data_IF_845003748746
#
_entry.id   IF_845003748746
#
_cell.length_a   1.000
_cell.length_b   1.000
_cell.length_c   1.000
_cell.angle_alpha   90.00
_cell.angle_beta   90.00
_cell.angle_gamma   90.00
#
_symmetry.space_group_name_H-M   'P 1'
#
loop_
_entity.id
_entity.type
_entity.pdbx_description
1 polymer ?
#
# COMPACT_ATOMS: atom_id res chain seq x y z
N UNK A 1 0.03 -2.87 13.29
CA UNK A 1 0.32 -3.17 11.87
C UNK A 1 0.46 -2.84 11.10
N UNK A 2 1.32 -3.33 10.47
CA UNK A 2 1.81 -2.55 8.93
C UNK A 2 0.91 -2.96 7.68
N UNK A 3 0.19 -2.80 6.80
CA UNK A 3 -0.28 -2.82 5.96
C UNK A 3 0.41 -2.79 4.10
N UNK A 4 1.01 -3.58 3.53
CA UNK A 4 2.15 -2.90 2.30
C UNK A 4 2.06 -3.87 1.28
N UNK A 5 2.23 -3.22 -0.34
CA UNK A 5 1.98 -4.38 -1.52
C UNK A 5 2.88 -5.27 -1.50
N UNK A 6 3.81 -5.05 -0.52
CA UNK A 6 5.39 -6.10 -0.62
C UNK A 6 6.40 -5.61 -1.69
N UNK A 7 6.51 -4.91 -2.09
CA UNK A 7 7.50 -4.15 -3.35
C UNK A 7 8.79 -4.50 -2.59
N UNK A 8 9.80 -5.07 -3.33
CA UNK A 8 10.85 -5.68 -3.00
C UNK A 8 12.19 -4.24 -2.99
N UNK A 9 11.74 -2.66 -3.49
CA UNK A 9 12.19 -1.36 -3.27
C UNK A 9 11.26 -0.39 -2.66
N UNK A 10 12.13 0.84 -2.41
CA UNK A 10 11.40 1.76 -2.06
C UNK A 10 10.95 1.65 -0.79
N UNK A 11 9.71 2.86 -0.62
CA UNK A 11 8.90 3.26 1.14
C UNK A 11 8.96 1.97 0.93
N UNK A 12 8.19 1.14 0.48
CA UNK A 12 6.95 -0.38 1.26
C UNK A 12 8.34 -1.33 1.57
N UNK A 13 9.62 -1.67 1.26
CA UNK A 13 10.65 -2.34 1.42
C UNK A 13 10.92 -1.39 2.80
N UNK A 14 11.38 -0.72 3.11
CA UNK A 14 11.91 0.83 4.08
C UNK A 14 10.62 0.57 5.04
N UNK A 15 9.63 0.62 5.25
CA UNK A 15 8.68 0.40 5.81
C UNK A 15 8.31 -1.02 6.71
N UNK A 16 8.92 -2.25 5.43
CA UNK A 16 8.43 -3.60 5.84
C UNK A 16 9.74 -3.83 6.49
N UNK A 17 10.89 -3.53 6.46
CA UNK A 17 12.37 -3.43 7.39
C UNK A 17 11.96 -2.99 8.70
N UNK A 18 11.48 -1.72 8.91
CA UNK A 18 11.15 -1.18 9.89
C UNK A 18 10.44 -2.08 10.90
N UNK A 19 8.90 -2.58 10.25
CA UNK A 19 8.20 -3.29 10.69
C UNK A 19 9.06 -4.83 11.26
N UNK A 20 9.94 -5.31 10.64
CA UNK A 20 10.79 -6.22 11.03
C UNK A 20 11.29 -6.13 12.63
N UNK A 21 12.14 -5.32 11.88
CA UNK A 21 13.14 -4.86 13.16
C UNK A 21 12.66 -4.72 14.66
N UNK A 22 11.25 -4.04 14.77
CA UNK A 22 10.80 -3.75 15.61
C UNK A 22 9.19 -4.63 16.14
N UNK A 23 9.42 -5.82 15.19
CA UNK A 23 8.74 -7.02 15.28
C UNK A 23 7.25 -6.09 15.63
N UNK A 24 6.93 -5.36 15.07
CA UNK A 24 5.50 -4.81 14.34
C UNK A 24 4.99 -6.10 13.36
N UNK A 25 3.85 -6.55 13.62
CA UNK A 25 3.02 -7.27 12.58
C UNK A 25 3.06 -6.66 11.08
N UNK A 26 3.14 -7.55 10.34
CA UNK A 26 2.94 -6.94 8.95
C UNK A 26 2.18 -7.87 7.83
N UNK A 27 1.41 -6.95 6.97
CA UNK A 27 0.44 -8.24 5.59
C UNK A 27 0.76 -7.39 4.33
N UNK A 28 1.66 -8.23 3.71
CA UNK A 28 2.03 -7.85 2.54
C UNK A 28 0.98 -8.51 1.30
N UNK A 29 0.29 -7.18 0.79
CA UNK A 29 -0.76 -8.02 -0.24
C UNK A 29 0.01 -7.89 -1.61
N UNK A 30 0.60 -8.98 -1.89
CA UNK A 30 1.33 -9.08 -3.13
C UNK A 30 0.42 -9.43 -4.25
N UNK A 31 0.79 -8.50 -5.50
CA UNK A 31 0.13 -8.51 -6.76
C UNK A 31 -0.06 -9.91 -7.12
N UNK A 32 -1.07 -10.77 -7.51
CA UNK A 32 -1.24 -11.91 -8.17
C UNK A 32 -1.61 -11.65 -9.54
N UNK A 33 -0.30 -11.79 -10.44
CA UNK A 33 -0.18 -11.66 -11.62
C UNK A 33 -0.83 -13.00 -12.21
N UNK A 34 -0.78 -14.22 -11.99
CA UNK A 34 -1.20 -15.62 -12.84
C UNK A 34 -2.75 -15.37 -12.95
N UNK A 35 -3.29 -14.32 -12.05
CA UNK A 35 -4.80 -14.28 -12.08
C UNK A 35 -5.03 -12.90 -13.15
N UNK A 36 -4.49 -12.12 -12.99
CA UNK A 36 -4.85 -9.95 -12.69
C UNK A 36 -4.00 -9.59 -13.63
N UNK A 37 -2.92 -10.53 -14.38
CA UNK A 37 -1.85 -9.86 -15.16
C UNK A 37 -1.25 -8.56 -15.31
N UNK A 38 -1.72 -7.57 -16.03
CA UNK A 38 -1.04 -6.01 -16.13
C UNK A 38 -1.80 -5.14 -15.08
N UNK A 39 -3.25 -5.93 -14.68
CA UNK A 39 -4.04 -5.33 -13.22
C UNK A 39 -3.72 -5.53 -12.18
N UNK A 40 -2.74 -6.59 -11.53
CA UNK A 40 -2.58 -7.08 -10.54
C UNK A 40 -1.91 -6.23 -9.29
N UNK A 41 -1.18 -5.23 -9.55
CA UNK A 41 -1.40 -4.06 -8.83
C UNK A 41 -2.46 -3.30 -8.49
N UNK A 42 -3.12 -2.60 -9.62
CA UNK A 42 -4.36 -2.38 -9.17
C UNK A 42 -5.16 -2.86 -8.42
N UNK A 43 -5.45 -3.90 -8.89
CA UNK A 43 -6.48 -5.19 -7.91
C UNK A 43 -6.07 -5.67 -6.65
N UNK A 44 -4.68 -5.51 -5.86
CA UNK A 44 -4.40 -5.82 -4.67
C UNK A 44 -4.88 -4.12 -3.89
N UNK A 45 -4.80 -3.16 -4.38
CA UNK A 45 -4.92 -1.75 -4.14
C UNK A 45 -6.89 -1.86 -3.52
N UNK A 46 -7.70 -2.66 -4.48
CA UNK A 46 -8.93 -2.74 -4.01
C UNK A 46 -9.11 -3.63 -3.02
N UNK A 47 -8.23 -4.61 -2.69
CA UNK A 47 -8.03 -5.33 -1.25
C UNK A 47 -7.38 -4.87 0.10
N UNK A 48 -6.39 -4.09 -0.49
CA UNK A 48 -5.77 -3.69 0.82
C UNK A 48 -6.92 -2.63 1.83
N UNK A 49 -7.32 -1.84 1.08
CA UNK A 49 -8.03 -0.76 1.73
C UNK A 49 -9.42 -1.14 2.07
N UNK A 50 -10.12 -2.52 1.98
CA UNK A 50 -11.20 -3.16 2.41
C UNK A 50 -10.70 -3.93 3.78
N UNK A 51 -9.42 -3.79 4.21
CA UNK A 51 -9.16 -4.17 5.70
C UNK A 51 -9.67 -2.81 6.79
N UNK A 52 -9.44 -1.52 6.04
CA UNK A 52 -9.94 -1.03 7.41
C UNK A 52 -9.45 -0.32 7.96
N UNK A 53 -8.00 0.04 7.35
CA UNK A 53 -6.99 0.70 7.93
C UNK A 53 -7.05 2.06 8.81
N UNK A 54 -6.75 2.13 9.71
CA UNK A 54 -6.65 3.09 10.52
C UNK A 54 -6.37 4.79 9.64
N UNK A 55 -5.61 4.87 8.78
CA UNK A 55 -4.84 5.63 8.08
C UNK A 55 -3.77 4.73 7.09
N UNK A 56 -3.64 5.55 5.87
CA UNK A 56 -2.77 5.42 4.67
C UNK A 56 -1.85 6.63 4.59
N UNK A 57 -0.55 5.94 4.78
CA UNK A 57 0.74 6.91 4.45
C UNK A 57 1.36 6.92 3.01
N UNK A 58 1.18 7.97 2.42
CA UNK A 58 0.57 7.76 0.42
C UNK A 58 2.29 8.34 0.72
N UNK A 59 3.25 8.07 -0.21
CA UNK A 59 4.04 8.36 -1.08
C UNK A 59 4.00 8.29 -2.37
N UNK A 60 3.84 9.77 -3.72
CA UNK A 60 3.34 10.03 -4.68
C UNK A 60 5.20 8.72 -5.39
N UNK A 61 4.49 8.61 -6.23
CA UNK A 61 5.75 7.94 -7.30
C UNK A 61 5.31 7.14 -8.67
N UNK A 62 4.25 6.41 -9.00
CA UNK A 62 3.23 6.39 -10.04
C UNK A 62 1.77 5.91 -10.01
N UNK A 63 1.06 5.73 -11.32
CA UNK A 63 -0.20 5.86 -11.01
C UNK A 63 -0.79 4.53 -10.02
N UNK A 64 0.03 3.57 -10.06
CA UNK A 64 -0.46 2.76 -8.51
C UNK A 64 -0.37 3.18 -7.09
N UNK A 65 0.60 3.74 -7.06
CA UNK A 65 0.08 4.62 -5.38
C UNK A 65 -0.87 5.81 -5.07
N UNK A 66 -1.19 6.32 -6.25
CA UNK A 66 -1.84 7.26 -6.80
C UNK A 66 -3.79 6.40 -6.62
N UNK A 67 -3.46 5.83 -7.49
CA UNK A 67 -4.93 4.55 -7.34
C UNK A 67 -5.14 4.30 -5.69
N UNK A 68 -4.17 3.53 -4.76
CA UNK A 68 -4.20 3.40 -3.80
C UNK A 68 -5.01 4.12 -2.85
N UNK A 69 -4.28 5.54 -3.13
CA UNK A 69 -4.47 6.94 -2.08
C UNK A 69 -5.88 7.27 -2.49
N UNK A 70 -6.46 7.22 -4.20
CA UNK A 70 -7.96 7.47 -4.32
C UNK A 70 -8.84 6.43 -3.83
N UNK A 71 -8.45 4.97 -3.79
CA UNK A 71 -9.24 4.03 -3.14
C UNK A 71 -9.63 4.56 -1.38
N UNK A 72 -8.37 4.68 -1.29
CA UNK A 72 -8.18 4.58 0.56
C UNK A 72 -9.35 5.90 0.59
N UNK A 73 -9.42 7.19 -0.52
CA UNK A 73 -10.05 8.22 0.34
C UNK A 73 -11.90 7.75 -0.35
N UNK A 74 -11.84 7.00 -1.34
CA UNK A 74 -13.29 7.16 -1.36
C UNK A 74 -14.04 6.09 -0.23
N UNK A 75 -13.36 5.37 0.47
CA UNK A 75 -13.53 4.70 1.63
C UNK A 75 -13.71 5.42 3.15
N UNK A 76 -13.41 7.12 2.54
CA UNK A 76 -13.18 7.68 3.90
C UNK A 76 -11.82 7.60 4.84
N UNK A 77 -11.00 6.93 4.38
CA UNK A 77 -9.92 6.40 5.72
C UNK A 77 -8.72 7.66 5.14
N UNK A 78 -8.26 8.21 6.15
CA UNK A 78 -7.29 9.17 6.42
C UNK A 78 -6.39 9.22 5.55
N UNK A 79 -5.69 9.83 4.84
CA UNK A 79 -4.20 10.10 4.10
C UNK A 79 -3.16 11.00 4.86
N UNK A 80 -2.06 10.54 4.57
CA UNK A 80 -1.06 11.47 5.06
C UNK A 80 -0.25 11.15 3.79
N UNK A 81 -0.24 12.33 3.02
CA UNK A 81 0.69 12.80 1.75
C UNK A 81 2.01 13.09 2.12
N UNK A 82 3.28 12.41 1.56
CA UNK A 82 4.36 12.87 1.97
C UNK A 82 5.10 12.87 0.49
N UNK A 83 6.00 14.47 0.85
CA UNK A 83 6.64 14.33 -0.50
C UNK A 83 5.67 15.01 -1.88
N UNK A 84 5.38 16.13 -1.29
CA UNK A 84 5.24 16.86 -1.96
C UNK A 84 6.32 18.18 -2.78
N UNK A 85 6.52 18.25 -4.37
CA UNK A 85 6.89 19.82 -5.10
C UNK A 85 5.40 20.28 -5.19
#
# INVERSE_FOLDING_TARGET
>A
MLLHGGSPNGAELIAAKWADNRKVPQIAFRPDWTKHAKAAPFERNDAMPETLPIGVLYFPGTGIQDDLADKAKKLGIPIWTFGGA
#
